data_IF_790841679741
#
_entry.id   IF_790841679741
#
_cell.length_a   1.000
_cell.length_b   1.000
_cell.length_c   1.000
_cell.angle_alpha   90.00
_cell.angle_beta   90.00
_cell.angle_gamma   90.00
#
_symmetry.space_group_name_H-M   'P 1'
#
loop_
_entity.id
_entity.type
_entity.pdbx_description
1 polymer ?
#
# COMPACT_ATOMS: atom_id res chain seq x y z
N UNK A 1 -47.37 -18.00 -1.63
CA UNK A 1 -47.49 -16.69 -1.48
C UNK A 1 -46.16 -16.42 -1.88
N UNK A 2 -45.55 -15.17 -2.30
CA UNK A 2 -44.40 -14.99 -3.08
C UNK A 2 -43.86 -13.02 -2.04
N UNK A 3 -42.90 -13.70 -1.29
CA UNK A 3 -42.40 -12.16 -1.00
C UNK A 3 -41.08 -12.34 -1.27
N UNK A 4 -40.82 -10.79 -1.94
CA UNK A 4 -40.17 -10.34 -3.29
C UNK A 4 -39.13 -9.46 -2.45
N UNK A 5 -38.23 -9.75 -2.42
CA UNK A 5 -36.83 -8.45 -2.21
C UNK A 5 -35.60 -8.79 -2.88
N UNK A 6 -35.63 -7.67 -3.86
CA UNK A 6 -34.22 -7.23 -4.73
C UNK A 6 -33.61 -5.84 -4.22
N UNK A 7 -31.99 -6.13 -3.70
CA UNK A 7 -31.01 -5.10 -3.78
C UNK A 7 -30.08 -5.75 -3.61
N UNK A 8 -29.34 -5.63 -4.89
CA UNK A 8 -28.17 -4.35 -4.84
C UNK A 8 -26.92 -4.74 -4.47
N UNK A 9 -25.56 -4.74 -5.12
CA UNK A 9 -25.44 -4.02 -6.20
C UNK A 9 -23.72 -4.46 -6.32
N UNK A 10 -23.36 -4.29 -7.37
CA UNK A 10 -21.74 -3.87 -7.75
C UNK A 10 -20.89 -3.62 -6.92
N UNK A 11 -19.71 -4.34 -7.26
CA UNK A 11 -18.65 -3.70 -6.57
C UNK A 11 -16.90 -4.88 -7.29
N UNK A 12 -16.72 -4.33 -8.58
CA UNK A 12 -15.58 -4.63 -9.20
C UNK A 12 -14.43 -4.10 -8.30
N UNK A 13 -13.80 -5.19 -7.48
CA UNK A 13 -12.41 -5.25 -7.03
C UNK A 13 -11.08 -5.56 -7.01
N UNK A 14 -10.53 -5.90 -8.57
CA UNK A 14 -9.74 -6.16 -8.63
C UNK A 14 -8.30 -6.43 -7.04
N UNK A 15 -8.21 -8.30 -7.65
CA UNK A 15 -7.10 -8.94 -6.89
C UNK A 15 -6.23 -9.20 -7.78
N UNK A 16 -6.10 -8.62 -9.04
CA UNK A 16 -4.51 -8.90 -10.01
C UNK A 16 -3.96 -8.10 -9.56
N UNK A 17 -3.20 -8.91 -8.67
CA UNK A 17 -1.29 -8.69 -8.15
C UNK A 17 -0.98 -9.82 -7.87
N UNK A 18 -1.27 -10.98 -8.08
CA UNK A 18 0.18 -11.86 -8.03
C UNK A 18 0.98 -11.97 -8.93
N UNK A 19 1.88 -10.57 -8.82
CA UNK A 19 2.62 -10.18 -9.82
C UNK A 19 4.10 -10.64 -9.03
N UNK A 20 4.79 -11.75 -9.60
CA UNK A 20 6.22 -11.92 -9.86
C UNK A 20 6.90 -11.94 -8.78
N UNK A 21 7.05 -12.94 -7.81
CA UNK A 21 8.03 -13.13 -6.34
C UNK A 21 9.46 -13.34 -7.55
N UNK A 22 10.19 -12.51 -8.14
CA UNK A 22 11.82 -12.59 -8.19
C UNK A 22 12.32 -11.45 -9.06
N UNK A 23 11.57 -10.56 -9.58
CA UNK A 23 11.99 -9.27 -10.00
C UNK A 23 11.45 -7.73 -9.42
N UNK A 24 11.38 -7.90 -8.10
CA UNK A 24 10.76 -6.85 -7.74
C UNK A 24 11.35 -5.85 -7.30
N UNK A 25 12.32 -6.03 -7.00
CA UNK A 25 13.45 -4.92 -6.28
C UNK A 25 13.78 -4.15 -6.99
N UNK A 26 13.49 -3.80 -8.50
CA UNK A 26 14.29 -2.82 -9.12
C UNK A 26 12.78 -1.52 -10.18
N UNK A 27 11.79 -2.15 -10.03
CA UNK A 27 10.91 -2.28 -10.42
C UNK A 27 10.11 -0.60 -9.67
N UNK A 28 9.66 0.13 -10.44
CA UNK A 28 9.15 1.32 -9.87
C UNK A 28 7.40 1.10 -8.86
N UNK A 29 6.84 0.01 -9.87
CA UNK A 29 5.89 -0.33 -9.26
C UNK A 29 5.99 -1.28 -8.18
N UNK A 30 7.09 -2.01 -7.92
CA UNK A 30 7.44 -2.24 -6.73
C UNK A 30 7.60 -1.22 -5.20
N UNK A 31 8.61 -0.63 -5.58
CA UNK A 31 8.61 0.71 -4.68
C UNK A 31 7.33 1.51 -4.66
N UNK A 32 6.37 1.33 -5.26
CA UNK A 32 5.48 2.07 -5.26
C UNK A 32 4.47 1.40 -4.30
N UNK A 33 4.60 0.09 -4.50
CA UNK A 33 3.79 -0.71 -3.30
C UNK A 33 4.52 -1.04 -1.85
N UNK A 34 5.98 -0.81 -1.70
CA UNK A 34 6.49 -0.41 -0.31
C UNK A 34 6.30 0.42 0.48
N UNK A 35 5.89 2.00 -0.62
CA UNK A 35 5.91 2.85 -0.13
C UNK A 35 4.52 3.27 0.76
N UNK A 36 3.61 2.49 -0.72
CA UNK A 36 1.97 2.66 0.15
C UNK A 36 2.26 1.64 1.77
N UNK A 37 2.47 0.47 1.54
CA UNK A 37 2.86 -0.14 2.78
C UNK A 37 3.50 0.27 4.35
N UNK A 38 4.30 1.41 3.62
CA UNK A 38 5.12 1.72 5.20
C UNK A 38 3.93 2.90 5.76
N UNK A 39 3.57 4.01 4.44
CA UNK A 39 2.69 4.93 4.61
C UNK A 39 1.46 4.36 5.85
N UNK A 40 0.84 3.45 5.59
CA UNK A 40 -0.20 2.55 6.49
C UNK A 40 0.39 2.93 7.86
N UNK A 41 1.39 2.00 7.84
CA UNK A 41 2.51 1.64 9.20
C UNK A 41 2.91 2.97 9.87
N UNK A 42 3.13 3.72 9.40
CA UNK A 42 3.83 5.11 9.84
C UNK A 42 2.27 5.63 10.46
N UNK A 43 1.29 5.70 9.88
CA UNK A 43 0.13 6.00 9.85
C UNK A 43 -0.50 5.42 11.61
N UNK A 44 -0.57 3.88 11.81
CA UNK A 44 -0.72 2.69 12.51
C UNK A 44 0.02 3.59 13.91
N UNK A 45 1.77 3.75 13.66
CA UNK A 45 2.63 3.85 14.56
C UNK A 45 2.11 5.35 15.22
N UNK A 46 1.85 6.37 14.34
CA UNK A 46 1.39 7.81 14.61
C UNK A 46 0.03 7.79 15.76
N UNK A 47 -1.11 6.97 15.39
CA UNK A 47 -2.29 6.39 16.33
C UNK A 47 -1.54 5.95 17.74
N UNK A 48 -0.92 5.37 17.02
CA UNK A 48 0.13 4.49 18.84
C UNK A 48 0.46 5.56 19.60
N UNK A 49 0.82 6.45 18.99
CA UNK A 49 1.53 7.51 20.26
C UNK A 49 3.60 6.86 19.41
N UNK A 50 3.36 6.06 18.62
CA UNK A 50 4.84 5.36 18.79
C UNK A 50 5.69 6.21 17.82
N UNK A 51 6.05 7.29 18.14
CA UNK A 51 6.53 8.38 17.36
C UNK A 51 8.26 8.53 16.89
N UNK A 52 8.87 7.13 17.69
CA UNK A 52 9.84 6.99 17.45
C UNK A 52 9.55 6.10 16.12
N UNK A 53 9.07 4.91 16.08
CA UNK A 53 8.45 4.03 15.20
C UNK A 53 8.30 4.76 13.64
N UNK A 54 7.18 5.75 14.23
CA UNK A 54 7.16 6.43 13.17
C UNK A 54 8.10 7.47 12.23
N UNK A 55 8.59 7.65 12.83
CA UNK A 55 10.36 8.78 12.33
C UNK A 55 11.00 7.91 11.64
N UNK A 56 10.98 6.85 11.97
CA UNK A 56 11.78 5.61 11.09
C UNK A 56 11.40 5.01 9.79
N UNK A 57 9.79 5.13 9.98
CA UNK A 57 9.33 4.74 8.60
C UNK A 57 8.95 5.65 7.78
N UNK A 58 8.87 7.33 8.11
CA UNK A 58 9.00 8.18 7.46
C UNK A 58 10.54 8.39 6.94
N UNK A 59 11.08 8.06 7.62
CA UNK A 59 12.91 8.29 6.77
C UNK A 59 12.93 6.94 5.80
N UNK A 60 12.68 6.03 6.03
CA UNK A 60 12.78 4.88 5.33
C UNK A 60 11.81 5.47 3.33
N UNK A 61 9.97 5.39 4.05
CA UNK A 61 9.75 6.52 2.95
C UNK A 61 10.19 7.22 2.28
N UNK A 62 11.10 8.34 2.33
CA UNK A 62 12.14 9.36 2.01
C UNK A 62 13.23 8.79 1.19
N UNK A 63 13.81 7.65 1.47
CA UNK A 63 15.06 7.04 0.93
C UNK A 63 13.95 6.16 -0.80
N UNK A 64 13.25 5.46 -0.54
CA UNK A 64 12.22 5.01 -1.05
C UNK A 64 11.92 5.83 -2.73
N UNK A 65 11.44 7.19 -2.17
CA UNK A 65 10.80 7.91 -2.71
C UNK A 65 12.10 8.63 -3.93
N UNK A 66 13.41 8.78 -2.74
CA UNK A 66 14.15 9.36 -3.86
C UNK A 66 14.68 8.35 -5.02
N UNK A 67 14.92 6.75 -4.44
CA UNK A 67 14.87 5.61 -5.73
C UNK A 67 14.26 5.83 -6.61
N UNK A 68 12.95 5.95 -6.21
CA UNK A 68 11.34 5.71 -7.35
C UNK A 68 11.96 6.69 -7.98
N UNK A 69 12.00 8.10 -7.79
CA UNK A 69 12.71 9.29 -8.97
C UNK A 69 13.64 8.83 -9.82
N UNK A 70 14.78 8.65 -8.99
CA UNK A 70 15.94 8.07 -10.14
C UNK A 70 15.90 7.08 -10.52
N UNK A 71 14.82 6.05 -10.15
CA UNK A 71 14.53 5.02 -10.96
C UNK A 71 13.71 5.45 -12.22
N UNK A 72 12.61 6.28 -12.30
CA UNK A 72 11.50 6.35 -12.90
C UNK A 72 12.00 7.58 -14.23
#
# INVERSE_FOLDING_TARGET
>A
NSSKTKATGNGKGRATATAGRGELDLTPKALQQKIHELEGQMMQHAQNLEFEEAAQIRDQLHQLRELFIEAS
#
